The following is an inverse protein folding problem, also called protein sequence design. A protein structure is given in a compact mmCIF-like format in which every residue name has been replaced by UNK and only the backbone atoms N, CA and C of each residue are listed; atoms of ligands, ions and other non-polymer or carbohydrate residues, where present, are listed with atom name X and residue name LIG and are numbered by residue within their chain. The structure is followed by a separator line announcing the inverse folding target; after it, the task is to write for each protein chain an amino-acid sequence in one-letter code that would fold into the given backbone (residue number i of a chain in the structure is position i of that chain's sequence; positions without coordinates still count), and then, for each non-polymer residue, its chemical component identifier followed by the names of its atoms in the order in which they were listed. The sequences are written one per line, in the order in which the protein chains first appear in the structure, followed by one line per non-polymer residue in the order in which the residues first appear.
data_IF_984145257006
#
_entry.id   IF_984145257006
#
_cell.length_a   1.000
_cell.length_b   1.000
_cell.length_c   1.000
_cell.angle_alpha   90.00
_cell.angle_beta   90.00
_cell.angle_gamma   90.00
#
_symmetry.space_group_name_H-M   'P 1'
#
loop_
_entity.id
_entity.type
_entity.pdbx_description
1 polymer ?
#
# COMPACT_ATOMS: atom_id res chain seq x y z
N UNK A 1 3.84 -9.47 21.69
CA UNK A 1 4.15 -10.57 21.20
C UNK A 1 4.10 -11.87 21.43
N UNK A 2 4.23 -13.34 20.95
CA UNK A 2 3.26 -14.55 21.58
C UNK A 2 3.10 -15.30 20.56
N UNK A 3 2.94 -16.34 20.99
CA UNK A 3 2.34 -17.74 20.22
C UNK A 3 1.44 -16.71 19.10
N UNK A 4 1.70 -17.21 17.56
CA UNK A 4 0.94 -16.79 16.20
C UNK A 4 -0.13 -17.14 16.56
N UNK A 5 -0.38 -19.13 16.72
CA UNK A 5 -1.58 -19.22 16.93
C UNK A 5 -2.59 -19.18 17.98
N UNK A 6 -2.37 -18.02 18.90
CA UNK A 6 -2.82 -16.81 20.26
C UNK A 6 -2.84 -15.89 20.04
N UNK A 7 -2.47 -15.49 19.02
CA UNK A 7 -2.55 -14.16 18.58
C UNK A 7 -3.49 -13.81 17.69
N UNK A 8 -4.27 -12.36 18.82
CA UNK A 8 -5.96 -11.95 17.69
C UNK A 8 -5.22 -10.66 16.89
N UNK A 9 -6.09 -10.92 15.47
CA UNK A 9 -5.97 -9.49 14.52
C UNK A 9 -7.49 -9.33 14.35
N UNK A 10 -7.34 -7.66 14.21
CA UNK A 10 -8.59 -7.24 13.57
C UNK A 10 -8.15 -6.73 12.44
N UNK A 11 -9.63 -7.33 11.73
CA UNK A 11 -9.29 -7.15 10.05
C UNK A 11 -7.89 -6.94 9.36
N UNK A 12 -7.19 -8.45 9.52
CA UNK A 12 -6.04 -8.20 8.72
C UNK A 12 -6.09 -8.38 6.94
N UNK A 13 -5.21 -7.26 6.58
CA UNK A 13 -5.76 -7.46 4.99
C UNK A 13 -4.67 -7.95 4.14
N UNK A 14 -3.79 -7.71 3.69
CA UNK A 14 -2.21 -7.79 3.40
C UNK A 14 -1.58 -8.81 3.91
N UNK A 15 -0.61 -10.18 3.20
CA UNK A 15 0.58 -10.45 3.40
C UNK A 15 1.57 -10.56 2.55
N UNK A 16 2.76 -10.14 3.16
CA UNK A 16 4.05 -10.40 2.56
C UNK A 16 4.84 -11.29 2.95
N UNK A 17 5.87 -12.08 2.44
CA UNK A 17 7.04 -12.69 2.86
C UNK A 17 7.78 -11.19 2.95
N UNK A 18 9.08 -11.29 4.11
CA UNK A 18 9.98 -10.75 4.03
C UNK A 18 11.21 -11.60 3.55
N UNK A 19 12.63 -10.25 2.91
CA UNK A 19 13.65 -11.32 2.83
C UNK A 19 13.96 -12.75 3.38
N UNK A 20 13.64 -12.64 4.83
CA UNK A 20 13.88 -13.41 5.78
C UNK A 20 13.21 -14.69 5.72
N UNK A 21 12.22 -14.45 5.33
CA UNK A 21 11.12 -15.57 5.01
C UNK A 21 10.15 -15.59 6.53
N UNK A 22 9.83 -14.29 6.74
CA UNK A 22 8.78 -14.01 7.70
C UNK A 22 7.90 -13.27 6.83
N UNK A 23 6.48 -13.73 8.15
CA UNK A 23 5.64 -13.16 7.20
C UNK A 23 5.05 -11.93 7.80
N UNK A 24 4.80 -11.32 6.60
CA UNK A 24 4.18 -9.44 7.38
C UNK A 24 2.47 -9.74 6.92
N UNK A 25 2.15 -8.63 7.99
CA UNK A 25 0.32 -8.68 8.23
C UNK A 25 0.24 -7.21 8.30
N UNK A 26 -0.69 -7.00 7.63
CA UNK A 26 -1.20 -5.34 7.88
C UNK A 26 -2.73 -5.96 8.78
N UNK A 27 -2.28 -5.70 10.07
CA UNK A 27 -3.37 -5.57 10.76
C UNK A 27 -4.00 -4.55 11.65
N UNK A 28 -5.24 -4.30 10.17
CA UNK A 28 -5.22 -2.63 9.66
C UNK A 28 -6.60 -2.11 11.55
N UNK A 29 -7.60 -2.66 11.77
CA UNK A 29 -8.10 -2.39 12.56
C UNK A 29 -7.43 -2.55 13.63
N UNK A 30 -5.86 -3.24 13.94
CA UNK A 30 -5.26 -2.55 15.19
C UNK A 30 -4.01 -1.38 14.75
N UNK A 31 -4.42 -1.39 13.82
CA UNK A 31 -3.31 -0.03 13.52
C UNK A 31 -1.42 -0.68 13.17
N UNK A 32 -1.45 -1.86 12.96
CA UNK A 32 0.20 -2.05 13.19
C UNK A 32 0.31 -3.01 12.01
N UNK A 33 2.12 -3.13 11.67
CA UNK A 33 2.03 -4.42 11.22
C UNK A 33 2.65 -5.07 11.75
N UNK A 34 2.21 -6.77 11.48
CA UNK A 34 2.70 -7.29 12.77
C UNK A 34 3.39 -8.64 11.76
N UNK A 35 4.46 -8.81 12.15
CA UNK A 35 5.46 -9.82 11.91
C UNK A 35 5.37 -11.13 12.44
N UNK A 36 5.52 -12.28 11.81
CA UNK A 36 5.43 -13.84 12.57
C UNK A 36 6.52 -14.45 11.90
N UNK A 37 7.33 -14.90 12.72
CA UNK A 37 8.46 -15.61 12.42
C UNK A 37 8.25 -17.23 12.02
N UNK A 38 8.53 -17.42 10.85
CA UNK A 38 8.50 -19.13 10.44
C UNK A 38 8.56 -20.46 11.40
N UNK A 39 9.90 -20.49 11.64
CA UNK A 39 10.00 -21.43 12.07
C UNK A 39 9.85 -20.91 13.74
N UNK A 40 10.25 -19.99 14.72
CA UNK A 40 9.78 -20.00 15.78
C UNK A 40 8.21 -19.68 15.90
N UNK A 41 7.35 -19.48 15.57
CA UNK A 41 5.52 -19.31 15.56
C UNK A 41 5.16 -18.37 16.35
N UNK A 42 5.97 -17.29 16.37
CA UNK A 42 5.71 -16.04 17.03
C UNK A 42 5.27 -14.82 16.19
N UNK A 43 4.38 -14.19 17.29
CA UNK A 43 3.82 -12.90 16.22
C UNK A 43 4.46 -11.51 17.04
N UNK A 44 4.74 -10.92 16.00
CA UNK A 44 5.67 -9.54 17.08
C UNK A 44 4.98 -8.51 16.33
N UNK A 45 4.79 -7.50 16.98
CA UNK A 45 4.67 -6.02 16.51
C UNK A 45 6.04 -5.69 15.72
N UNK A 46 6.01 -5.41 14.37
CA UNK A 46 7.53 -4.48 13.18
C UNK A 46 6.85 -2.94 13.67
N UNK A 47 5.50 -2.78 13.39
CA UNK A 47 5.63 -0.97 13.52
C UNK A 47 3.78 -1.03 13.91
N UNK A 48 3.82 0.32 14.60
CA UNK A 48 2.29 0.78 14.66
C UNK A 48 1.74 0.79 16.36
N UNK A 49 1.72 1.63 16.92
CA UNK A 49 1.25 1.73 18.21
C UNK A 49 -0.30 1.30 18.44
N UNK A 50 -1.07 1.28 17.79
CA UNK A 50 -2.32 0.77 18.18
C UNK A 50 -3.44 2.33 17.75
N UNK A 51 -2.62 3.29 17.54
CA UNK A 51 -3.70 4.44 17.66
C UNK A 51 -3.85 4.87 15.93
N UNK A 52 -4.63 5.37 15.91
CA UNK A 52 -5.17 6.03 14.79
C UNK A 52 -4.55 7.30 14.68
N UNK A 53 -3.28 7.70 14.35
CA UNK A 53 -3.08 9.10 13.96
C UNK A 53 -2.40 9.36 13.10
N UNK A 54 -1.73 10.81 12.67
CA UNK A 54 -0.88 11.04 11.22
C UNK A 54 0.47 9.93 11.83
N UNK A 55 1.31 9.25 10.41
CA UNK A 55 2.70 8.63 10.66
C UNK A 55 3.68 10.17 9.82
N UNK A 56 4.35 10.44 10.62
CA UNK A 56 5.16 11.58 10.47
C UNK A 56 6.40 10.80 9.84
N UNK A 57 6.63 12.35 8.67
CA UNK A 57 7.95 11.57 7.62
C UNK A 57 9.27 10.94 8.87
N UNK A 58 10.29 10.30 8.38
CA UNK A 58 11.35 10.24 9.08
C UNK A 58 11.59 9.78 9.99
N UNK A 59 9.82 8.95 10.66
CA UNK A 59 9.83 8.58 11.86
C UNK A 59 10.68 7.31 12.09
N UNK A 60 10.74 7.06 13.35
CA UNK A 60 11.38 5.27 13.41
C UNK A 60 10.30 4.19 13.37
N UNK A 61 10.96 2.69 12.99
CA UNK A 61 9.61 2.30 12.34
C UNK A 61 9.09 2.18 13.92
N UNK A 62 9.69 1.78 14.82
CA UNK A 62 9.29 1.40 15.93
C UNK A 62 8.74 2.82 17.02
N UNK A 63 7.31 2.16 17.79
CA UNK A 63 6.55 3.16 18.49
C UNK A 63 6.47 4.40 17.53
N UNK A 64 5.86 4.65 16.11
CA UNK A 64 5.01 5.26 15.20
C UNK A 64 3.81 4.64 15.16
N UNK A 65 2.77 5.82 14.94
CA UNK A 65 1.50 5.92 14.86
C UNK A 65 1.47 5.11 13.23
N UNK A 66 0.56 4.26 12.97
CA UNK A 66 0.50 4.01 11.33
C UNK A 66 -1.30 4.56 11.30
N UNK A 67 -1.70 4.86 10.57
CA UNK A 67 -3.26 5.82 9.85
C UNK A 67 -3.62 4.54 8.98
N UNK A 68 -4.13 3.18 9.75
CA UNK A 68 -4.76 2.48 8.84
C UNK A 68 -3.50 1.75 7.48
N UNK A 69 -2.83 0.98 8.02
CA UNK A 69 -1.72 0.04 7.04
C UNK A 69 -2.86 -0.82 6.41
N UNK A 70 -2.88 -0.96 5.06
CA UNK A 70 -3.78 -1.42 4.04
C UNK A 70 -3.06 -2.37 3.41
N UNK A 71 -1.82 -2.47 2.94
CA UNK A 71 -1.24 -3.32 1.73
C UNK A 71 0.25 -2.59 1.83
N UNK A 72 0.61 -3.54 1.61
CA UNK A 72 2.23 -3.72 1.68
C UNK A 72 2.96 -5.08 0.88
N UNK A 73 3.98 -4.41 0.32
CA UNK A 73 4.87 -4.92 -0.23
C UNK A 73 6.41 -5.08 -0.27
N UNK A 74 7.36 -5.92 -0.61
CA UNK A 74 8.93 -5.73 -0.38
C UNK A 74 9.87 -5.91 -1.41
N UNK A 75 10.09 -5.04 -1.66
CA UNK A 75 11.33 -4.85 -2.92
C UNK A 75 12.69 -5.79 -2.87
N UNK A 76 12.84 -5.67 -3.96
CA UNK A 76 13.74 -7.04 -4.03
C UNK A 76 15.34 -6.70 -3.00
N UNK A 77 15.37 -5.02 -2.82
CA UNK A 77 16.26 -4.67 -1.75
C UNK A 77 16.78 -4.93 -0.39
N UNK A 78 15.04 -5.40 -0.17
CA UNK A 78 14.58 -5.79 1.49
C UNK A 78 13.61 -4.15 2.13
N UNK A 79 13.60 -3.37 1.58
CA UNK A 79 12.89 -1.93 2.02
C UNK A 79 11.11 -2.66 2.08
N UNK A 80 10.39 -2.22 2.95
CA UNK A 80 8.59 -2.69 2.70
C UNK A 80 8.33 -1.27 1.94
N UNK A 81 7.59 -1.47 1.14
CA UNK A 81 6.91 -0.46 0.76
C UNK A 81 4.91 -0.78 1.50
N UNK A 82 4.17 0.77 1.87
CA UNK A 82 3.27 0.47 2.89
C UNK A 82 2.15 1.99 1.92
N UNK A 83 0.81 1.30 2.01
CA UNK A 83 -0.20 2.29 1.86
C UNK A 83 -1.04 2.06 2.61
N UNK A 84 -1.47 3.62 3.33
CA UNK A 84 -1.89 3.50 4.89
C UNK A 84 -3.51 4.06 4.29
N UNK A 85 -4.50 3.51 4.26
CA UNK A 85 -5.29 3.70 3.63
C UNK A 85 -6.30 4.98 4.10
N UNK A 86 -6.30 4.80 5.57
CA UNK A 86 -7.11 6.27 6.20
C UNK A 86 -6.17 7.19 6.57
N UNK A 87 -4.96 6.62 6.43
CA UNK A 87 -3.38 8.08 6.07
C UNK A 87 -3.55 8.82 4.65
N UNK A 88 -4.57 8.17 3.82
CA UNK A 88 -4.09 8.62 2.29
C UNK A 88 -2.84 8.93 2.01
N UNK A 89 -1.74 7.95 2.13
CA UNK A 89 -0.50 8.06 1.91
C UNK A 89 0.35 6.63 1.61
N UNK A 90 1.42 6.95 1.36
CA UNK A 90 2.49 5.86 0.90
C UNK A 90 3.75 6.19 1.67
N UNK A 91 4.21 4.93 2.19
CA UNK A 91 5.35 5.25 2.64
C UNK A 91 6.52 3.89 2.24
N UNK A 92 7.79 4.37 2.20
CA UNK A 92 8.94 3.19 2.37
C UNK A 92 9.43 3.03 3.60
N UNK A 93 9.44 2.27 3.61
CA UNK A 93 10.38 1.51 5.42
C UNK A 93 11.37 1.04 5.31
N UNK A 94 12.27 1.88 5.07
CA UNK A 94 13.99 1.47 5.06
C UNK A 94 14.19 0.59 6.03
N UNK A 95 14.72 -0.74 6.03
CA UNK A 95 14.77 -1.67 6.68
C UNK A 95 15.92 -1.99 7.45
N UNK A 96 17.15 -1.26 6.98
CA UNK A 96 18.48 -0.86 7.67
C UNK A 96 18.52 -0.05 8.54
N UNK A 97 17.75 1.00 8.43
CA UNK A 97 17.72 2.37 8.87
C UNK A 97 16.88 2.12 9.96
N UNK A 98 15.56 1.64 10.25
CA UNK A 98 14.46 1.55 10.83
C UNK A 98 13.19 2.79 10.72
N UNK A 99 13.35 3.07 9.25
CA UNK A 99 12.84 4.42 9.22
C UNK A 99 11.65 4.12 8.94
N UNK A 100 10.43 5.01 9.01
CA UNK A 100 9.53 5.44 8.12
C UNK A 100 9.66 6.54 6.77
N UNK A 101 9.69 6.22 5.63
CA UNK A 101 10.15 7.59 4.32
C UNK A 101 8.47 7.49 3.72
N UNK A 102 8.07 9.04 4.05
CA UNK A 102 6.85 9.09 3.34
C UNK A 102 7.02 9.40 1.64
N UNK A 103 6.13 8.78 0.94
CA UNK A 103 6.81 8.77 -0.08
C UNK A 103 5.89 9.22 -1.66
N UNK A 104 4.08 9.24 -0.97
CA UNK A 104 2.76 9.52 -1.83
C UNK A 104 1.86 9.94 -0.60
N UNK A 105 1.23 11.32 -1.32
CA UNK A 105 -0.05 11.58 -0.80
C UNK A 105 0.17 12.41 0.15
N UNK A 106 -0.70 13.60 0.31
CA UNK A 106 -0.82 14.68 1.81
C UNK A 106 -1.03 14.56 2.95
N UNK A 107 -2.14 13.11 3.53
CA UNK A 107 -2.90 12.76 4.18
C UNK A 107 -3.99 13.04 3.73
N UNK A 108 -4.45 14.12 2.80
CA UNK A 108 -5.75 14.67 2.21
C UNK A 108 -6.39 13.57 1.33
N UNK A 109 -7.64 13.31 1.86
CA UNK A 109 -8.90 12.34 0.71
C UNK A 109 -8.83 13.31 -0.77
N UNK A 110 -8.61 12.97 -2.01
CA UNK A 110 -8.52 13.21 -3.21
C UNK A 110 -7.42 12.62 -4.12
N UNK A 111 -7.84 13.57 -5.37
CA UNK A 111 -7.89 12.65 -6.75
C UNK A 111 -6.74 13.61 -7.90
N UNK A 112 -5.80 14.54 -6.94
CA UNK A 112 -5.11 15.32 -7.55
C UNK A 112 -3.46 15.20 -7.72
N UNK A 113 -2.66 15.95 -8.46
CA UNK A 113 -1.41 15.62 -8.72
C UNK A 113 -0.73 14.45 -9.54
N UNK A 114 -1.89 14.03 -10.34
CA UNK A 114 -1.27 13.40 -11.64
C UNK A 114 -0.28 14.22 -12.64
N UNK A 115 0.53 13.24 -12.63
CA UNK A 115 1.77 14.13 -13.28
C UNK A 115 2.54 14.85 -13.11
N UNK A 116 2.31 14.93 -11.26
CA UNK A 116 2.77 15.79 -10.61
C UNK A 116 4.23 15.41 -9.34
N UNK A 117 4.59 15.88 -8.25
CA UNK A 117 5.57 15.26 -7.26
C UNK A 117 4.41 14.47 -6.37
N UNK A 118 4.85 12.86 -6.32
CA UNK A 118 4.01 12.34 -5.66
C UNK A 118 3.44 12.67 -4.08
N UNK A 119 4.30 13.49 -3.40
CA UNK A 119 4.49 13.94 -1.97
C UNK A 119 3.48 15.06 -1.84
N UNK A 120 3.09 15.63 -3.52
CA UNK A 120 2.18 16.71 -2.87
C UNK A 120 0.61 16.31 -3.54
N UNK A 121 0.48 14.94 -4.34
CA UNK A 121 -0.68 14.65 -4.81
C UNK A 121 -1.49 14.47 -3.61
N UNK A 122 -3.15 14.10 -3.76
CA UNK A 122 -3.86 13.67 -2.84
C UNK A 122 -4.19 12.21 -2.58
N UNK A 123 -4.56 11.47 -2.30
CA UNK A 123 -4.83 10.13 -2.28
C UNK A 123 -6.17 9.70 -2.09
N UNK A 124 -6.84 8.18 -2.37
CA UNK A 124 -8.57 8.03 -1.78
C UNK A 124 -8.25 6.75 -1.35
N UNK A 125 -8.10 6.67 0.15
CA UNK A 125 -8.31 5.43 0.55
C UNK A 125 -7.30 4.41 -0.49
N UNK A 126 -6.04 4.22 -0.51
CA UNK A 126 -5.19 3.22 -1.24
C UNK A 126 -5.40 1.94 -0.55
N UNK A 127 -6.13 0.91 -1.25
CA UNK A 127 -6.35 -0.51 -0.83
C UNK A 127 -5.01 -1.46 -1.19
N UNK A 128 -4.38 -1.37 -2.39
CA UNK A 128 -3.60 -2.29 -3.08
C UNK A 128 -2.72 -1.59 -3.60
N UNK A 129 -1.42 -2.64 -3.16
CA UNK A 129 -0.19 -1.93 -3.53
C UNK A 129 1.05 -2.81 -4.02
N UNK A 130 1.55 -3.17 -5.39
CA UNK A 130 2.14 -3.71 -5.50
C UNK A 130 3.55 -3.13 -6.18
N UNK A 131 5.17 -3.62 -6.31
CA UNK A 131 5.83 -3.13 -6.76
C UNK A 131 6.43 -3.93 -8.00
N UNK A 132 6.46 -3.06 -9.08
CA UNK A 132 6.69 -3.36 -10.42
C UNK A 132 8.35 -3.77 -10.57
N UNK A 133 8.50 -4.74 -12.04
CA UNK A 133 9.95 -5.03 -12.29
C UNK A 133 10.89 -4.16 -12.14
N UNK A 134 10.60 -3.09 -12.67
CA UNK A 134 11.35 -1.53 -12.66
C UNK A 134 11.22 -1.13 -11.37
N UNK A 135 10.81 -1.73 -10.48
CA UNK A 135 10.91 -0.41 -8.75
C UNK A 135 9.86 0.19 -8.28
N UNK A 136 8.93 0.58 -9.59
CA UNK A 136 7.92 1.73 -9.40
C UNK A 136 6.55 0.77 -8.41
N UNK A 137 6.04 1.56 -7.93
CA UNK A 137 4.88 1.19 -6.66
C UNK A 137 3.91 1.56 -7.03
N UNK A 138 2.63 0.74 -7.97
CA UNK A 138 1.73 0.62 -8.28
C UNK A 138 0.47 0.63 -6.77
N UNK A 139 -0.31 1.60 -7.27
CA UNK A 139 -1.34 1.86 -6.19
C UNK A 139 -2.95 1.57 -6.97
N UNK A 140 -3.53 0.68 -6.35
CA UNK A 140 -5.19 1.10 -6.00
C UNK A 140 -5.79 1.93 -5.59
N UNK A 141 -5.78 2.87 -6.20
CA UNK A 141 -6.48 4.29 -5.39
C UNK A 141 -7.41 4.25 -5.17
N UNK A 142 -8.41 3.38 -4.15
CA UNK A 142 -10.11 2.51 -4.32
C UNK A 142 -10.74 3.65 -4.60
N UNK A 143 -10.61 4.59 -3.63
CA UNK A 143 -12.11 5.94 -3.62
C UNK A 143 -11.43 6.15 -4.81
N UNK A 144 -10.93 6.93 -5.42
CA UNK A 144 -10.89 7.34 -6.72
C UNK A 144 -10.77 6.75 -8.03
N UNK A 145 -11.27 5.35 -7.56
CA UNK A 145 -11.71 5.02 -8.48
C UNK A 145 -10.67 4.40 -9.93
N UNK A 146 -9.08 4.47 -9.59
CA UNK A 146 -8.35 4.72 -10.68
C UNK A 146 -7.02 3.50 -9.67
N UNK A 147 -6.09 3.82 -11.00
CA UNK A 147 -4.48 2.96 -11.20
C UNK A 147 -3.53 4.23 -10.97
N UNK A 148 -3.03 4.27 -9.91
CA UNK A 148 -1.66 5.06 -10.09
C UNK A 148 -0.44 4.16 -9.87
N UNK A 149 0.57 5.25 -10.15
CA UNK A 149 2.19 4.99 -10.51
C UNK A 149 3.05 5.87 -9.68
N UNK A 150 3.64 5.39 -8.40
CA UNK A 150 4.58 6.23 -8.14
C UNK A 150 6.05 5.94 -8.56
N UNK A 151 6.64 6.47 -9.35
CA UNK A 151 7.97 6.67 -10.08
C UNK A 151 8.81 6.83 -8.82
N UNK A 152 9.17 5.55 -8.89
CA UNK A 152 10.41 5.92 -7.49
C UNK A 152 11.69 6.12 -7.77
N UNK A 153 12.21 6.24 -9.57
CA UNK A 153 13.41 7.34 -9.56
C UNK A 153 13.13 8.77 -9.31
N UNK A 154 11.79 9.38 -10.67
CA UNK A 154 11.60 10.79 -10.18
C UNK A 154 10.98 11.28 -9.39
N UNK A 155 9.88 10.47 -8.39
CA UNK A 155 9.14 10.91 -7.30
C UNK A 155 8.01 11.48 -8.07
N UNK A 156 7.34 11.32 -9.12
CA UNK A 156 6.35 11.54 -9.75
C UNK A 156 4.99 10.34 -9.53
N UNK A 157 3.60 11.25 -9.52
CA UNK A 157 2.66 10.26 -9.41
C UNK A 157 1.85 10.18 -10.63
N UNK A 158 1.86 9.21 -11.29
CA UNK A 158 1.00 9.20 -13.11
C UNK A 158 -0.22 7.92 -12.99
N UNK A 159 -0.92 8.30 -13.55
CA UNK A 159 -2.66 8.30 -13.51
C UNK A 159 -1.85 6.96 -14.73
N UNK A 160 -2.37 5.49 -14.53
CA UNK A 160 -2.30 4.49 -15.70
C UNK A 160 -3.63 4.19 -15.90
N UNK A 161 -4.76 4.26 -15.10
CA UNK A 161 -5.94 3.26 -15.56
C UNK A 161 -7.31 4.45 -14.51
N UNK A 162 -7.95 4.41 -15.20
CA UNK A 162 -9.59 4.95 -14.56
C UNK A 162 -9.46 6.19 -14.67
N UNK A 163 -10.46 6.74 -15.11
CA UNK A 163 -10.98 8.31 -15.16
C UNK A 163 -11.35 9.27 -13.64
N UNK A 164 -11.05 8.33 -12.66
CA UNK A 164 -11.19 9.08 -11.07
C UNK A 164 -12.98 8.91 -10.97
N UNK A 165 -13.70 8.18 -12.29
CA UNK A 165 -15.14 8.30 -11.76
C UNK A 165 -15.42 6.81 -11.74
N UNK A 166 -16.52 6.35 -10.75
CA UNK A 166 -16.83 5.05 -10.13
C UNK A 166 -17.87 4.51 -11.80
N UNK A 167 -17.18 3.81 -12.29
CA UNK A 167 -18.48 3.11 -13.54
C UNK A 167 -17.97 1.80 -13.53
N UNK A 168 -18.64 1.03 -15.08
CA UNK A 168 -17.95 -0.62 -15.64
C UNK A 168 -17.48 0.34 -17.14
N UNK A 169 -16.68 -0.10 -17.10
CA UNK A 169 -15.73 -0.05 -18.64
C UNK A 169 -16.18 1.69 -19.30
N UNK A 170 -16.17 1.49 -20.40
CA UNK A 170 -15.73 0.49 -21.66
C UNK A 170 -14.71 -0.11 -21.73
N UNK A 171 -14.54 -1.46 -21.91
CA UNK A 171 -12.78 -2.19 -22.08
C UNK A 171 -12.14 -1.18 -23.95
N UNK A 172 -11.62 -0.82 -23.38
CA UNK A 172 -10.11 -0.03 -24.61
C UNK A 172 -9.04 0.25 -23.66
N UNK A 173 -8.49 1.73 -24.11
CA UNK A 173 -7.21 2.34 -23.37
C UNK A 173 -7.74 2.81 -21.82
N UNK A 174 -7.06 2.56 -21.15
CA UNK A 174 -6.89 2.23 -19.71
C UNK A 174 -7.13 3.56 -19.16
N UNK A 175 -7.08 5.06 -19.30
CA UNK A 175 -7.05 6.09 -19.26
C UNK A 175 -8.71 6.69 -19.07
N UNK A 176 -9.11 5.76 -19.99
CA UNK A 176 -10.84 5.94 -20.46
C UNK A 176 -12.10 5.51 -19.89
N UNK A 177 -11.20 3.92 -19.45
CA UNK A 177 -12.24 3.05 -18.87
C UNK A 177 -12.10 3.53 -17.26
N UNK A 178 -13.46 2.77 -16.87
CA UNK A 178 -14.33 3.48 -15.91
C UNK A 178 -13.82 2.07 -14.97
N UNK A 179 -13.41 2.69 -13.42
CA UNK A 179 -13.30 1.51 -12.58
C UNK A 179 -13.87 1.42 -11.57
N UNK A 180 -14.49 0.50 -10.59
CA UNK A 180 -15.63 0.52 -9.45
C UNK A 180 -14.33 0.18 -8.04
N UNK A 181 -14.03 0.90 -7.70
CA UNK A 181 -13.54 0.99 -6.29
C UNK A 181 -12.72 -0.37 -6.43
N UNK A 182 -11.09 -0.78 -7.11
CA UNK A 182 -10.18 -1.24 -7.48
C UNK A 182 -9.65 -1.70 -6.14
N UNK A 183 -9.48 -2.73 -5.64
CA UNK A 183 -9.28 -3.15 -4.29
C UNK A 183 -7.85 -3.79 -4.24
N UNK A 184 -7.50 -4.54 -5.12
CA UNK A 184 -6.23 -5.56 -5.55
C UNK A 184 -5.41 -5.04 -6.96
N UNK A 185 -4.48 -5.56 -6.60
CA UNK A 185 -3.34 -4.71 -7.91
C UNK A 185 -2.13 -5.93 -7.83
N UNK A 186 -1.88 -5.84 -8.45
CA UNK A 186 -1.12 -7.18 -8.62
C UNK A 186 0.08 -7.12 -10.16
N UNK A 187 1.50 -6.50 -10.00
CA UNK A 187 2.39 -6.56 -11.30
C UNK A 187 3.42 -7.40 -11.42
N UNK A 188 2.62 -8.54 -12.68
CA UNK A 188 3.71 -9.66 -13.25
C UNK A 188 5.15 -9.41 -13.91
N UNK A 189 6.30 -9.89 -13.41
CA UNK A 189 7.30 -10.03 -14.10
C UNK A 189 7.56 -9.69 -15.12
N UNK A 190 6.66 -9.72 -16.19
CA UNK A 190 6.93 -9.83 -17.39
C UNK A 190 6.21 -8.04 -17.94
N UNK A 191 5.84 -7.36 -16.73
CA UNK A 191 4.93 -6.15 -16.48
C UNK A 191 3.43 -6.06 -16.79
N UNK A 192 2.86 -7.34 -17.31
CA UNK A 192 1.48 -7.22 -16.92
C UNK A 192 1.08 -6.76 -15.53
N UNK A 193 -0.13 -6.21 -15.87
CA UNK A 193 -0.93 -5.57 -14.35
C UNK A 193 -1.92 -6.03 -15.02
N UNK A 194 -2.42 -6.57 -13.46
CA UNK A 194 -3.76 -7.29 -12.92
C UNK A 194 -4.51 -6.79 -11.98
N UNK A 195 -5.62 -6.10 -12.03
CA UNK A 195 -6.24 -4.93 -11.75
C UNK A 195 -7.59 -6.11 -10.81
N UNK A 196 -7.88 -6.10 -9.50
CA UNK A 196 -9.22 -6.61 -9.33
C UNK A 196 -10.40 -4.99 -8.51
N UNK A 197 -11.15 -5.08 -9.86
CA UNK A 197 -11.75 -4.09 -10.17
C UNK A 197 -13.47 -4.63 -9.33
N UNK A 198 -13.29 -4.21 -7.86
CA UNK A 198 -13.79 -5.07 -7.06
C UNK A 198 -15.39 -5.06 -6.95
N UNK A 199 -16.04 -4.02 -7.53
CA UNK A 199 -17.77 -3.47 -7.35
C UNK A 199 -17.82 -3.62 -8.75
N UNK A 200 -17.34 -4.06 -9.85
CA UNK A 200 -17.53 -4.37 -11.13
C UNK A 200 -16.69 -6.08 -11.09
N UNK A 201 -17.09 -6.40 -9.80
CA UNK A 201 -16.80 -8.05 -10.16
C UNK A 201 -15.59 -9.01 -10.96
N UNK A 202 -14.35 -8.15 -11.41
CA UNK A 202 -13.87 -8.87 -12.46
C UNK A 202 -12.54 -7.85 -12.27
N UNK A 203 -11.58 -9.19 -13.05
CA UNK A 203 -10.11 -8.67 -12.59
C UNK A 203 -9.73 -8.25 -14.63
#
# INVERSE_FOLDING_TARGET
GGSAIQAEFNRPNSIQFDTWGKILICDIGNHRIRRVGRSSHLVETLSGTGEKKPTPNGSPLFHTPLNGPRALDVSENGDLWLALREGNAVYRVDMKKGQLLHRAGTGKKGFTGNGGPAREATLSGPKGLSIGPDGHVWLADTESHSIRVLNTGTGRLELIAGTGQRGDGPDGPALRCRLARPHGIFVAKDGSVYVGDSENHRV
#
